data_IF_342534907477
#
_entry.id   IF_342534907477
#
_cell.length_a   1.000
_cell.length_b   1.000
_cell.length_c   1.000
_cell.angle_alpha   90.00
_cell.angle_beta   90.00
_cell.angle_gamma   90.00
#
_symmetry.space_group_name_H-M   'P 1'
#
loop_
_entity.id
_entity.type
_entity.pdbx_description
1 polymer ?
#
# COMPACT_ATOMS: atom_id res chain seq x y z
N UNK A 1 32.03 -27.34 8.31
CA UNK A 1 31.16 -27.22 7.42
C UNK A 1 30.00 -27.75 7.96
N UNK A 2 28.82 -26.25 8.09
CA UNK A 2 27.64 -26.11 8.36
C UNK A 2 27.03 -25.27 7.83
N UNK A 3 25.70 -25.37 6.94
CA UNK A 3 25.18 -24.28 6.29
C UNK A 3 24.68 -23.54 6.90
N UNK A 4 24.00 -22.02 6.72
CA UNK A 4 23.37 -21.24 6.88
C UNK A 4 21.88 -21.62 6.45
N UNK A 5 20.68 -21.71 7.28
CA UNK A 5 19.54 -21.58 6.73
C UNK A 5 19.22 -20.39 6.62
N UNK A 6 18.62 -19.69 5.37
CA UNK A 6 18.37 -18.75 5.08
C UNK A 6 16.66 -18.24 5.03
N UNK A 7 16.19 -17.97 6.41
CA UNK A 7 15.12 -17.75 6.66
C UNK A 7 14.86 -16.56 5.89
N UNK A 8 13.92 -16.93 4.66
CA UNK A 8 13.16 -15.69 3.93
C UNK A 8 11.88 -15.85 4.72
N UNK A 9 11.12 -14.89 5.35
CA UNK A 9 10.03 -14.95 5.89
C UNK A 9 9.82 -13.06 4.91
N UNK A 10 9.18 -13.66 3.95
CA UNK A 10 9.30 -12.58 2.86
C UNK A 10 7.51 -12.61 3.34
N UNK A 11 6.69 -11.44 3.14
CA UNK A 11 5.20 -11.47 3.03
C UNK A 11 5.01 -12.24 1.59
N UNK A 12 4.31 -13.13 1.36
CA UNK A 12 4.54 -14.01 0.16
C UNK A 12 3.22 -13.13 -0.49
N UNK A 13 3.77 -12.21 -1.33
CA UNK A 13 3.16 -11.80 -2.97
C UNK A 13 2.62 -12.85 -3.32
N UNK A 14 1.65 -13.43 -3.27
CA UNK A 14 1.06 -14.22 -4.63
C UNK A 14 1.52 -13.59 -5.31
N UNK A 15 2.14 -14.39 -6.60
CA UNK A 15 2.06 -13.90 -8.00
C UNK A 15 0.66 -14.37 -8.71
N UNK A 16 -0.01 -13.39 -8.70
CA UNK A 16 -1.20 -13.66 -10.02
C UNK A 16 -1.08 -14.20 -11.01
N UNK A 17 -1.52 -15.50 -11.53
CA UNK A 17 -1.08 -16.09 -12.55
C UNK A 17 -1.16 -15.20 -14.12
N UNK A 18 0.13 -15.74 -14.67
CA UNK A 18 0.57 -15.89 -15.59
C UNK A 18 0.98 -14.07 -16.58
N UNK A 19 2.38 -13.97 -16.61
CA UNK A 19 2.22 -13.34 -18.27
C UNK A 19 3.16 -12.05 -18.26
N UNK A 20 4.01 -11.97 -19.40
CA UNK A 20 4.48 -11.06 -20.36
C UNK A 20 4.47 -9.83 -20.39
N UNK A 21 3.07 -9.20 -18.93
CA UNK A 21 2.17 -8.21 -19.55
C UNK A 21 2.92 -6.64 -18.52
N UNK A 22 2.48 -5.96 -18.80
CA UNK A 22 3.15 -4.75 -17.61
C UNK A 22 2.32 -5.01 -16.31
N UNK A 23 2.86 -4.38 -15.23
CA UNK A 23 2.65 -4.27 -13.48
C UNK A 23 1.35 -3.66 -13.44
N UNK A 24 1.47 -2.18 -14.16
CA UNK A 24 0.54 -0.81 -14.41
C UNK A 24 0.73 -0.97 -15.74
N UNK A 25 -1.01 -0.50 -15.89
CA UNK A 25 -1.33 -0.11 -17.35
C UNK A 25 -2.13 1.46 -17.12
N UNK A 26 -1.82 1.65 -17.70
CA UNK A 26 -2.99 3.27 -17.34
C UNK A 26 -3.09 3.30 -18.98
N UNK A 27 -4.42 3.60 -19.59
CA UNK A 27 -5.13 4.66 -20.54
C UNK A 27 -5.80 5.10 -20.60
N UNK A 28 -5.63 6.24 -21.34
CA UNK A 28 -6.42 7.30 -21.40
C UNK A 28 -7.28 8.04 -20.53
N UNK A 29 -6.51 8.52 -19.14
CA UNK A 29 -6.86 8.71 -18.17
C UNK A 29 -7.31 10.28 -18.20
N UNK A 30 -8.85 10.59 -17.88
CA UNK A 30 -9.08 12.25 -17.93
C UNK A 30 -9.61 12.16 -16.79
N UNK A 31 -9.48 13.55 -16.05
CA UNK A 31 -9.74 14.09 -14.99
C UNK A 31 -9.94 15.55 -14.79
N UNK A 32 -11.22 16.01 -14.58
CA UNK A 32 -11.45 17.50 -14.72
C UNK A 32 -12.31 17.90 -13.47
N UNK A 33 -12.09 18.98 -13.07
CA UNK A 33 -12.54 19.96 -11.70
C UNK A 33 -12.90 21.02 -12.21
N UNK A 34 -14.41 20.81 -12.09
CA UNK A 34 -15.13 22.01 -12.78
C UNK A 34 -14.69 22.37 -14.31
N UNK A 35 -14.42 23.98 -14.38
CA UNK A 35 -13.80 23.90 -15.88
C UNK A 35 -12.33 23.59 -16.10
N UNK A 36 -11.46 22.80 -15.16
CA UNK A 36 -10.03 22.64 -15.07
C UNK A 36 -9.81 20.94 -15.59
N UNK A 37 -9.05 20.78 -16.49
CA UNK A 37 -8.79 19.61 -17.00
C UNK A 37 -7.17 19.60 -16.10
N UNK A 38 -7.51 18.10 -15.38
CA UNK A 38 -5.88 18.21 -14.76
C UNK A 38 -5.02 16.97 -15.47
N UNK A 39 -5.98 16.24 -16.30
CA UNK A 39 -5.37 14.96 -16.85
C UNK A 39 -5.98 14.87 -18.14
N UNK A 40 -5.42 14.74 -19.12
CA UNK A 40 -5.96 14.69 -20.58
C UNK A 40 -5.40 13.72 -21.41
N UNK A 41 -5.90 12.17 -21.67
CA UNK A 41 -5.94 11.36 -21.64
C UNK A 41 -4.37 10.61 -21.62
N UNK A 42 -4.37 10.67 -20.55
CA UNK A 42 -2.84 10.10 -19.96
C UNK A 42 -2.87 9.27 -19.99
N UNK A 43 -1.70 8.26 -20.77
CA UNK A 43 -1.42 7.05 -21.25
C UNK A 43 0.03 6.55 -20.91
N UNK A 44 0.36 5.50 -20.45
CA UNK A 44 1.32 4.60 -20.19
C UNK A 44 1.28 3.55 -19.64
N UNK A 45 2.47 2.85 -19.74
CA UNK A 45 2.73 1.45 -18.75
C UNK A 45 3.97 1.19 -17.92
N UNK A 46 4.23 0.26 -16.97
CA UNK A 46 5.21 0.32 -15.84
C UNK A 46 5.65 -1.89 -15.65
N UNK A 47 6.81 -1.69 -16.29
CA UNK A 47 7.16 -2.97 -16.24
C UNK A 47 7.38 -3.65 -15.03
N UNK A 48 7.34 -5.05 -14.42
CA UNK A 48 7.88 -5.29 -12.85
C UNK A 48 9.50 -5.02 -12.63
N UNK A 49 9.48 -5.04 -11.30
CA UNK A 49 11.28 -4.38 -11.43
C UNK A 49 11.80 -3.40 -11.60
N UNK A 50 10.88 -2.18 -12.43
CA UNK A 50 11.21 -1.06 -12.75
C UNK A 50 11.23 -0.07 -11.84
N UNK A 51 11.92 1.21 -11.56
CA UNK A 51 11.45 2.28 -11.32
C UNK A 51 11.22 3.13 -12.31
N UNK A 52 9.76 4.28 -12.13
CA UNK A 52 9.45 5.10 -13.11
C UNK A 52 9.39 6.33 -12.68
N UNK A 53 9.98 7.81 -12.86
CA UNK A 53 9.82 8.81 -12.89
C UNK A 53 8.96 9.26 -13.36
N UNK A 54 7.90 10.01 -12.43
CA UNK A 54 6.75 11.04 -13.26
C UNK A 54 7.88 12.88 -12.89
N UNK A 55 7.83 13.30 -13.75
CA UNK A 55 8.23 14.48 -13.80
C UNK A 55 7.61 15.43 -14.77
N UNK A 56 7.75 16.87 -14.14
CA UNK A 56 6.78 17.79 -14.85
C UNK A 56 6.72 19.03 -13.69
N UNK A 57 6.43 20.42 -14.20
CA UNK A 57 5.86 21.70 -13.37
C UNK A 57 4.85 21.01 -12.24
N UNK A 58 4.91 22.39 -11.24
CA UNK A 58 3.68 22.72 -10.23
C UNK A 58 2.63 22.49 -11.63
N UNK A 59 1.51 21.85 -10.57
CA UNK A 59 0.31 21.72 -11.64
C UNK A 59 -0.11 21.18 -12.73
N UNK A 60 0.67 20.14 -13.23
CA UNK A 60 0.95 19.58 -14.52
C UNK A 60 -0.16 17.96 -14.00
N UNK A 61 -0.78 18.02 -13.06
CA UNK A 61 -1.69 17.01 -12.34
C UNK A 61 -0.90 15.84 -11.86
N UNK A 62 0.45 15.64 -11.88
CA UNK A 62 0.89 14.79 -10.83
C UNK A 62 0.17 14.23 -10.13
N UNK A 63 -0.17 15.34 -8.99
CA UNK A 63 -0.46 14.58 -7.36
C UNK A 63 -2.21 14.28 -8.44
N UNK A 64 -2.43 14.64 -9.21
CA UNK A 64 -4.25 14.02 -9.80
C UNK A 64 -3.78 12.47 -10.34
N UNK A 65 -2.95 12.56 -10.66
CA UNK A 65 -2.52 10.92 -11.36
C UNK A 65 -1.93 10.20 -10.31
N UNK A 66 -1.44 10.01 -9.18
CA UNK A 66 -1.31 9.49 -7.77
C UNK A 66 -2.26 9.46 -6.98
N UNK A 67 -3.78 10.43 -7.02
CA UNK A 67 -4.91 10.48 -7.06
C UNK A 67 -5.60 9.39 -6.95
N UNK A 68 -5.70 9.23 -8.65
CA UNK A 68 -6.17 8.42 -9.73
C UNK A 68 -5.84 6.85 -9.08
N UNK A 69 -4.36 6.44 -9.54
CA UNK A 69 -4.04 5.33 -8.93
C UNK A 69 -3.93 5.11 -7.42
N UNK A 70 -4.49 5.72 -6.24
CA UNK A 70 -4.72 5.03 -5.16
C UNK A 70 -5.88 5.17 -5.06
N UNK A 71 -6.98 5.39 -6.08
CA UNK A 71 -8.51 5.19 -5.82
C UNK A 71 -9.36 6.24 -4.67
N UNK A 72 -8.46 7.47 -4.59
CA UNK A 72 -8.57 8.79 -3.62
C UNK A 72 -9.65 9.81 -5.43
N UNK A 73 -9.20 9.37 -6.49
CA UNK A 73 -10.09 9.81 -7.39
C UNK A 73 -10.62 9.22 -8.53
N UNK A 74 -11.56 8.97 -8.68
CA UNK A 74 -12.11 8.51 -9.68
C UNK A 74 -12.11 9.28 -10.97
N UNK A 75 -11.59 8.92 -12.24
CA UNK A 75 -11.31 9.37 -13.44
C UNK A 75 -12.51 9.81 -13.98
N UNK A 76 -12.85 10.69 -15.00
CA UNK A 76 -13.76 10.82 -15.36
C UNK A 76 -14.15 9.47 -16.77
N UNK A 77 -12.97 9.39 -17.33
CA UNK A 77 -12.56 8.70 -18.47
C UNK A 77 -11.12 7.61 -18.45
N UNK A 78 -10.77 6.55 -19.03
CA UNK A 78 -9.92 5.72 -19.15
C UNK A 78 -9.78 4.76 -18.05
N UNK A 79 -9.21 3.51 -18.09
CA UNK A 79 -8.50 2.74 -17.19
C UNK A 79 -7.46 3.01 -16.81
N UNK A 80 -7.70 1.83 -15.47
CA UNK A 80 -6.24 1.60 -14.68
C UNK A 80 -5.98 -0.02 -14.28
N UNK A 81 -5.15 -0.44 -14.74
CA UNK A 81 -5.02 -1.62 -14.47
C UNK A 81 -3.70 -2.41 -13.65
N UNK A 82 -3.74 -2.86 -12.63
CA UNK A 82 -2.92 -2.82 -11.97
C UNK A 82 -2.79 -5.00 -12.24
N UNK A 83 -1.91 -5.51 -12.09
CA UNK A 83 -1.45 -7.05 -12.95
C UNK A 83 -2.66 -7.60 -13.62
N UNK A 84 -3.00 -6.94 -14.60
CA UNK A 84 -4.03 -6.99 -15.24
C UNK A 84 -5.82 -7.23 -14.44
N UNK A 85 -6.08 -6.43 -13.12
CA UNK A 85 -6.74 -6.04 -12.99
C UNK A 85 -7.50 -4.43 -12.80
N UNK A 86 -8.74 -4.49 -12.81
CA UNK A 86 -9.06 -2.77 -13.10
C UNK A 86 -9.08 -2.41 -11.72
N UNK A 87 -7.91 -1.54 -11.21
CA UNK A 87 -8.20 -0.83 -10.24
C UNK A 87 -9.32 0.58 -9.48
N UNK A 88 -9.75 1.10 -10.91
CA UNK A 88 -11.21 1.53 -10.42
C UNK A 88 -11.79 0.92 -10.38
N UNK A 89 -12.29 -0.31 -10.15
CA UNK A 89 -13.54 -1.10 -9.58
C UNK A 89 -13.04 -1.22 -8.62
N UNK A 90 -11.96 -1.86 -8.26
CA UNK A 90 -11.64 -2.24 -6.48
C UNK A 90 -11.55 -1.55 -5.26
N UNK A 91 -12.11 -0.25 -5.20
CA UNK A 91 -12.12 0.99 -4.41
C UNK A 91 -10.80 0.96 -3.41
N UNK A 92 -10.47 2.11 -3.21
CA UNK A 92 -9.68 2.60 -2.36
C UNK A 92 -9.07 1.77 -1.69
N UNK A 93 -9.70 1.60 -0.10
CA UNK A 93 -9.86 0.52 0.70
C UNK A 93 -8.91 -0.72 0.57
N UNK A 94 -9.20 -1.60 -1.03
CA UNK A 94 -8.96 -3.00 -1.11
C UNK A 94 -7.30 -2.25 -2.11
N UNK A 95 -7.21 -1.17 -2.83
CA UNK A 95 -5.91 -0.98 -3.06
C UNK A 95 -4.78 -1.19 -2.61
N UNK A 96 -4.51 -1.31 -1.21
CA UNK A 96 -3.64 -1.72 -0.29
C UNK A 96 -3.23 -3.30 -0.13
N UNK A 97 -4.44 -4.10 -0.23
CA UNK A 97 -4.38 -5.21 -0.16
C UNK A 97 -4.42 -5.85 -2.01
N UNK A 98 -4.01 -5.33 -2.55
CA UNK A 98 -3.53 -5.60 -4.07
C UNK A 98 -2.14 -5.17 -4.13
N UNK A 99 -0.85 -5.10 -3.00
CA UNK A 99 0.11 -4.75 -2.70
C UNK A 99 0.33 -3.63 -3.12
N UNK A 100 -0.16 -2.56 -3.15
CA UNK A 100 0.03 -1.02 -3.74
C UNK A 100 -0.19 -0.55 -2.41
N UNK A 101 1.09 0.23 -2.42
CA UNK A 101 1.53 1.20 -1.15
C UNK A 101 1.61 2.48 -1.52
N UNK A 102 1.10 3.31 -1.28
CA UNK A 102 1.91 4.95 -1.20
C UNK A 102 2.29 5.39 -0.30
N UNK A 103 3.35 6.35 -0.28
CA UNK A 103 3.43 7.40 1.03
C UNK A 103 3.33 8.70 1.06
N UNK A 104 2.95 9.07 1.79
CA UNK A 104 2.02 10.30 2.13
C UNK A 104 2.81 11.37 2.49
N UNK A 105 3.12 12.78 2.30
CA UNK A 105 3.42 13.82 2.74
C UNK A 105 3.42 14.04 4.07
N UNK A 106 2.09 14.13 4.22
CA UNK A 106 1.39 14.49 5.91
C UNK A 106 0.69 12.78 5.99
N UNK A 107 1.25 12.51 6.72
CA UNK A 107 0.53 11.48 7.65
C UNK A 107 -0.15 11.60 8.97
N UNK A 108 -1.59 11.40 8.59
CA UNK A 108 -2.40 11.06 9.79
C UNK A 108 -2.06 10.26 11.07
N UNK A 109 -0.68 10.39 11.57
CA UNK A 109 -0.59 9.20 13.34
C UNK A 109 -1.28 9.16 13.76
N UNK A 110 -1.40 8.57 14.15
CA UNK A 110 -2.49 8.12 15.65
C UNK A 110 -1.83 8.71 16.59
N UNK A 111 -1.72 10.08 17.48
CA UNK A 111 -0.81 10.72 18.55
C UNK A 111 -0.46 10.20 19.47
N UNK A 112 -1.83 9.51 20.15
CA UNK A 112 -1.57 9.05 21.25
C UNK A 112 -1.15 7.56 21.34
N UNK A 113 -1.58 6.86 20.37
CA UNK A 113 -0.74 5.83 20.33
C UNK A 113 1.05 5.81 19.77
N UNK A 114 1.56 4.07 20.21
CA UNK A 114 3.28 4.31 20.46
C UNK A 114 3.04 4.01 18.44
N UNK A 115 4.85 4.33 18.40
CA UNK A 115 5.29 4.05 17.20
C UNK A 115 5.16 2.63 16.16
N UNK A 116 5.05 1.72 17.97
CA UNK A 116 4.65 0.22 17.37
C UNK A 116 2.99 0.30 16.67
N UNK A 117 2.33 0.69 18.46
CA UNK A 117 1.12 0.67 17.44
C UNK A 117 0.13 1.04 16.63
N UNK A 118 1.00 1.89 16.00
CA UNK A 118 1.14 2.62 14.58
C UNK A 118 1.53 2.63 13.45
N UNK A 119 2.61 1.78 13.39
CA UNK A 119 2.53 -0.06 12.55
C UNK A 119 1.65 -1.23 12.24
N UNK A 120 1.69 -1.12 13.75
CA UNK A 120 0.82 -2.40 13.86
C UNK A 120 -0.73 -2.50 13.39
N UNK A 121 -1.49 -0.54 13.13
CA UNK A 121 -2.46 -0.62 12.26
C UNK A 121 -2.38 -0.33 11.20
N UNK A 122 -1.19 -0.51 10.34
CA UNK A 122 -1.01 -0.43 8.86
C UNK A 122 -1.07 -1.79 8.64
N UNK A 123 -0.66 -2.98 9.75
CA UNK A 123 -0.23 -4.64 9.14
C UNK A 123 -2.24 -4.83 9.20
N UNK A 124 -3.00 -4.27 9.58
CA UNK A 124 -4.32 -4.70 9.96
C UNK A 124 -4.98 -5.21 8.58
N UNK A 125 -5.13 -4.19 7.30
CA UNK A 125 -5.41 -4.86 6.18
C UNK A 125 -4.82 -6.69 5.48
N UNK A 126 -3.67 -6.69 6.28
CA UNK A 126 -3.24 -8.41 6.05
C UNK A 126 -4.10 -9.43 6.98
N UNK A 127 -4.70 -8.87 8.50
CA UNK A 127 -5.23 -10.09 9.01
C UNK A 127 -6.82 -10.26 8.43
N UNK A 128 -7.07 -11.74 8.72
CA UNK A 128 -7.91 -12.64 8.41
C UNK A 128 -9.40 -12.14 9.93
N UNK A 129 -9.05 -11.68 10.77
CA UNK A 129 -9.41 -11.51 12.20
C UNK A 129 -10.69 -10.58 12.48
N UNK A 130 -11.69 -10.56 12.36
CA UNK A 130 -12.67 -9.38 12.29
C UNK A 130 -12.88 -9.29 13.86
N UNK A 131 -14.03 -8.36 14.01
CA UNK A 131 -13.78 -7.81 15.80
C UNK A 131 -14.30 -8.63 16.68
N UNK A 132 -15.01 -9.59 15.65
CA UNK A 132 -16.09 -10.60 17.01
C UNK A 132 -14.89 -11.64 17.02
N UNK A 133 -13.97 -12.19 16.32
CA UNK A 133 -12.79 -12.59 16.63
C UNK A 133 -12.05 -12.68 17.73
N UNK A 134 -11.39 -11.12 17.55
CA UNK A 134 -10.87 -10.93 18.59
C UNK A 134 -11.26 -10.40 19.88
N UNK A 135 -12.63 -9.79 19.94
CA UNK A 135 -13.47 -10.12 21.30
C UNK A 135 -13.69 -11.47 21.92
N UNK A 136 -13.72 -12.15 21.44
CA UNK A 136 -13.82 -13.56 21.72
C UNK A 136 -12.68 -14.25 22.10
N UNK A 137 -11.26 -13.53 21.98
CA UNK A 137 -9.91 -13.97 22.10
C UNK A 137 -9.78 -15.18 21.75
N UNK A 138 -9.97 -15.97 20.70
CA UNK A 138 -10.14 -17.04 19.47
C UNK A 138 -8.65 -17.19 19.72
N UNK A 139 -8.21 -18.88 19.99
CA UNK A 139 -6.73 -19.16 19.83
C UNK A 139 -5.86 -18.85 18.66
N UNK A 140 -6.82 -18.68 17.74
CA UNK A 140 -5.73 -18.29 15.75
C UNK A 140 -6.23 -17.03 15.71
N UNK A 141 -6.90 -15.88 16.62
CA UNK A 141 -6.53 -14.53 15.84
C UNK A 141 -5.00 -13.65 16.97
N UNK A 142 -5.43 -14.51 18.11
CA UNK A 142 -4.26 -14.59 18.99
C UNK A 142 -2.93 -14.78 18.34
N UNK A 143 -2.59 -15.64 17.49
CA UNK A 143 -1.59 -16.59 16.68
C UNK A 143 -1.13 -15.45 15.54
N UNK A 144 -2.45 -14.75 14.53
CA UNK A 144 -2.58 -13.68 13.68
C UNK A 144 -1.91 -12.48 14.52
N UNK A 145 -2.18 -12.35 16.01
CA UNK A 145 -1.71 -10.46 16.31
C UNK A 145 -0.45 -11.05 16.83
N UNK A 146 -0.08 -11.89 17.12
CA UNK A 146 1.40 -12.74 17.59
C UNK A 146 2.76 -11.94 16.09
N UNK A 147 1.74 -12.82 15.35
CA UNK A 147 2.74 -13.08 13.89
C UNK A 147 3.14 -11.39 13.26
N UNK A 148 1.30 -10.80 13.17
CA UNK A 148 1.85 -9.21 12.87
C UNK A 148 2.84 -8.47 13.87
N UNK A 149 2.84 -9.10 14.74
CA UNK A 149 3.88 -7.99 15.81
C UNK A 149 5.34 -8.49 16.04
N UNK A 150 5.15 -9.58 15.81
CA UNK A 150 6.74 -9.90 15.13
C UNK A 150 6.82 -9.27 13.50
N UNK A 151 6.25 -9.27 12.87
CA UNK A 151 6.60 -8.65 11.72
C UNK A 151 7.18 -7.31 11.56
N UNK A 152 6.12 -6.23 12.44
CA UNK A 152 6.57 -5.05 12.74
C UNK A 152 7.62 -4.85 13.40
N UNK A 153 7.89 -6.01 14.62
CA UNK A 153 9.55 -5.64 15.27
C UNK A 153 10.64 -5.71 13.98
N UNK A 154 10.74 -6.80 12.77
CA UNK A 154 11.19 -6.66 12.39
C UNK A 154 11.23 -5.42 10.92
N UNK A 155 10.13 -5.23 11.06
CA UNK A 155 10.37 -3.46 10.30
C UNK A 155 11.15 -2.34 11.29
N UNK A 156 10.61 -2.64 12.37
CA UNK A 156 11.46 -1.24 13.32
C UNK A 156 12.45 -1.62 13.56
N UNK A 157 13.05 -2.95 13.38
CA UNK A 157 14.66 -3.06 13.71
C UNK A 157 15.20 -2.52 12.08
N UNK A 158 14.78 -3.12 11.38
CA UNK A 158 15.14 -2.65 9.91
C UNK A 158 14.96 -1.06 9.66
N UNK A 159 14.45 -0.02 10.46
CA UNK A 159 14.57 1.06 10.16
C UNK A 159 15.33 2.24 11.40
N UNK A 160 15.75 0.97 12.42
CA UNK A 160 16.45 1.08 13.49
C UNK A 160 15.65 2.29 14.84
N UNK A 161 14.54 2.17 14.98
CA UNK A 161 13.01 2.62 15.65
C UNK A 161 13.06 1.89 16.67
N UNK A 162 13.99 1.12 17.43
CA UNK A 162 13.80 0.13 18.70
C UNK A 162 13.67 1.17 19.36
N UNK A 163 14.67 1.99 20.19
CA UNK A 163 14.51 3.02 20.98
C UNK A 163 13.01 3.78 21.38
N UNK A 164 12.20 4.04 20.02
CA UNK A 164 11.31 4.53 19.83
C UNK A 164 9.96 3.95 20.22
N UNK A 165 10.13 2.64 19.86
CA UNK A 165 8.80 1.46 19.64
C UNK A 165 7.65 1.96 20.39
N UNK A 166 7.99 2.20 21.75
CA UNK A 166 7.15 2.33 23.12
C UNK A 166 7.02 3.37 22.99
N UNK A 167 7.34 4.95 22.78
CA UNK A 167 7.58 5.83 22.85
C UNK A 167 5.49 6.57 21.86
N UNK A 168 5.16 7.24 22.73
CA UNK A 168 3.69 7.88 22.09
C UNK A 168 4.64 8.37 20.58
N UNK A 169 3.71 8.76 19.59
CA UNK A 169 4.38 9.59 18.45
C UNK A 169 4.18 10.99 18.52
N UNK A 170 3.56 11.53 19.85
CA UNK A 170 3.40 13.03 20.03
C UNK A 170 4.50 13.31 20.87
N UNK A 171 5.53 12.65 21.21
CA UNK A 171 6.62 13.12 21.84
C UNK A 171 7.59 13.61 21.40
#
# INVERSE_FOLDING_TARGET
>A
MAAAGSHRNGVAHRPGANGGGPLLEVRDIVMRFGGIIALDGVSFHMERGKIVGLIGPNGAGKTTLFNCLSGLYTPDSGEVLFDGRSLLAAGAHRIAGLGIGRTFQNLALFQTMTVLENVMVGGHCGTRSDFLSNALRLPWARREERALRDSVWDLIRLLELEALAESPVAA
#
